data_IF_481066500614
#
_entry.id   IF_481066500614
#
_cell.length_a   1.000
_cell.length_b   1.000
_cell.length_c   1.000
_cell.angle_alpha   90.00
_cell.angle_beta   90.00
_cell.angle_gamma   90.00
#
_symmetry.space_group_name_H-M   'P 1'
#
loop_
_entity.id
_entity.type
_entity.pdbx_description
1 polymer ?
#
# COMPACT_ATOMS: atom_id res chain seq x y z
N UNK A 1 14.30 -20.95 8.90
CA UNK A 1 14.30 -19.19 9.09
C UNK A 1 13.46 -18.54 8.23
N UNK A 2 11.60 -18.81 8.78
CA UNK A 2 11.02 -18.68 7.33
C UNK A 2 10.93 -16.40 8.10
N UNK A 3 10.92 -15.76 6.76
CA UNK A 3 10.74 -14.33 6.31
C UNK A 3 9.66 -14.28 6.49
N UNK A 4 9.24 -13.98 7.58
CA UNK A 4 7.82 -12.96 7.84
C UNK A 4 7.68 -12.05 6.50
N UNK A 5 6.97 -12.64 5.65
CA UNK A 5 6.28 -12.57 4.55
C UNK A 5 5.44 -11.17 4.15
N UNK A 6 4.80 -11.04 5.47
CA UNK A 6 4.34 -9.52 5.23
C UNK A 6 4.90 -8.30 5.28
N UNK A 7 6.05 -8.16 5.94
CA UNK A 7 7.07 -7.18 5.34
C UNK A 7 7.46 -6.99 4.10
N UNK A 8 8.41 -7.39 3.79
CA UNK A 8 8.66 -7.70 1.96
C UNK A 8 7.06 -7.51 1.45
N UNK A 9 6.19 -8.08 1.82
CA UNK A 9 4.89 -8.06 0.63
C UNK A 9 4.10 -6.18 1.38
N UNK A 10 3.98 -5.90 2.10
CA UNK A 10 3.61 -5.16 2.83
C UNK A 10 4.33 -3.66 2.59
N UNK A 11 5.56 -3.75 2.54
CA UNK A 11 6.37 -2.61 1.76
C UNK A 11 6.77 -2.31 0.39
N UNK A 12 6.24 -3.41 -0.39
CA UNK A 12 6.11 -3.45 -1.91
C UNK A 12 4.78 -2.85 -2.33
N UNK A 13 3.96 -2.95 -1.89
CA UNK A 13 2.57 -2.83 -1.84
C UNK A 13 2.45 -0.94 -1.34
N UNK A 14 2.92 -0.80 -0.50
CA UNK A 14 2.53 0.61 -0.32
C UNK A 14 3.56 1.53 -0.52
N UNK A 15 5.11 1.02 -1.41
CA UNK A 15 5.73 1.77 -2.35
C UNK A 15 4.84 1.52 -3.47
N UNK A 16 4.32 0.79 -4.26
CA UNK A 16 3.66 0.23 -5.54
C UNK A 16 2.13 1.69 -5.41
N UNK A 17 1.50 1.52 -4.08
CA UNK A 17 0.56 2.48 -4.02
C UNK A 17 0.93 3.85 -4.03
N UNK A 18 2.18 4.65 -3.55
CA UNK A 18 2.89 5.62 -2.94
C UNK A 18 2.77 6.34 -4.67
N UNK A 19 3.81 5.41 -5.65
CA UNK A 19 3.88 6.00 -6.80
C UNK A 19 2.73 5.74 -7.64
N UNK A 20 1.77 5.34 -7.65
CA UNK A 20 0.49 5.22 -8.62
C UNK A 20 -0.43 6.21 -8.17
N UNK A 21 -0.26 6.49 -6.26
CA UNK A 21 -0.57 7.77 -5.84
C UNK A 21 -0.58 9.22 -6.34
N UNK A 22 0.63 9.26 -6.55
CA UNK A 22 1.47 10.39 -7.02
C UNK A 22 1.39 10.73 -8.79
N UNK A 23 1.34 9.63 -9.03
CA UNK A 23 1.08 9.33 -10.56
C UNK A 23 -0.03 10.04 -11.11
N UNK A 24 -1.13 9.01 -10.10
CA UNK A 24 -2.56 9.76 -10.72
C UNK A 24 -3.04 11.32 -9.84
N UNK A 25 -2.19 11.52 -9.05
CA UNK A 25 -1.99 12.88 -8.85
C UNK A 25 -1.49 14.11 -9.85
N UNK A 26 -0.46 13.66 -9.94
CA UNK A 26 0.67 14.07 -11.19
C UNK A 26 -0.39 14.75 -12.54
N UNK A 27 -1.46 13.38 -13.05
CA UNK A 27 -2.18 13.25 -13.87
C UNK A 27 -3.71 13.67 -14.23
N UNK A 28 -4.23 14.17 -12.94
CA UNK A 28 -4.87 14.81 -12.95
C UNK A 28 -5.25 15.79 -13.57
N UNK A 29 -6.66 15.76 -14.43
CA UNK A 29 -7.24 16.68 -15.09
C UNK A 29 -6.32 16.88 -16.88
N UNK A 30 -5.29 15.25 -16.93
CA UNK A 30 -4.87 15.22 -18.14
C UNK A 30 -5.36 14.55 -19.59
N UNK A 31 -6.07 15.47 -20.53
CA UNK A 31 -6.62 14.64 -21.38
C UNK A 31 -6.22 13.53 -21.90
N UNK A 32 -7.30 12.47 -21.40
CA UNK A 32 -6.69 11.17 -22.16
C UNK A 32 -6.53 10.05 -20.42
N UNK A 33 -6.22 10.56 -19.24
CA UNK A 33 -5.69 10.34 -18.24
C UNK A 33 -6.86 9.86 -17.26
N UNK A 34 -8.68 10.80 -17.47
CA UNK A 34 -9.44 10.54 -16.80
C UNK A 34 -10.94 10.09 -17.56
N UNK A 35 -10.74 9.13 -18.40
CA UNK A 35 -12.58 9.06 -19.49
C UNK A 35 -13.49 9.53 -18.36
N UNK A 36 -13.64 8.90 -17.53
CA UNK A 36 -14.73 9.38 -16.62
C UNK A 36 -14.55 10.30 -15.81
N UNK A 37 -13.68 10.99 -15.95
CA UNK A 37 -13.97 12.31 -15.28
C UNK A 37 -13.45 11.89 -13.04
N UNK A 38 -12.87 10.60 -12.77
CA UNK A 38 -11.99 10.53 -12.03
C UNK A 38 -10.84 9.50 -12.04
N UNK A 39 -9.54 10.06 -11.74
CA UNK A 39 -8.46 9.80 -11.74
C UNK A 39 -8.09 8.15 -11.13
N UNK A 40 -8.41 7.00 -12.32
CA UNK A 40 -8.71 5.31 -11.51
C UNK A 40 -7.25 5.31 -10.30
N UNK A 41 -6.62 5.72 -11.41
CA UNK A 41 -4.84 5.97 -10.76
C UNK A 41 -4.65 6.38 -9.26
N UNK A 42 -5.43 7.41 -9.11
CA UNK A 42 -5.32 7.83 -7.67
C UNK A 42 -6.15 6.71 -7.03
N UNK A 43 -7.34 6.75 -7.17
CA UNK A 43 -8.18 5.56 -6.37
C UNK A 43 -7.49 4.24 -5.99
N UNK A 44 -7.10 3.63 -6.80
CA UNK A 44 -6.34 2.29 -7.16
C UNK A 44 -4.87 2.49 -6.09
N UNK A 45 -4.54 3.74 -6.41
CA UNK A 45 -2.90 4.03 -6.01
C UNK A 45 -3.45 4.56 -3.48
N UNK A 46 -4.66 4.75 -3.66
CA UNK A 46 -4.92 4.97 -1.87
C UNK A 46 -5.06 4.13 -2.10
N UNK A 47 -5.95 2.93 -2.18
CA UNK A 47 -6.28 1.39 -1.75
C UNK A 47 -5.18 0.67 -1.73
N UNK A 48 -4.04 0.68 -2.57
CA UNK A 48 -2.85 -0.11 -2.64
C UNK A 48 -2.29 0.26 -1.13
N UNK A 49 -1.52 1.92 -1.03
CA UNK A 49 -1.65 2.34 0.18
C UNK A 49 -1.92 1.60 1.35
N UNK A 50 -3.39 1.88 1.60
CA UNK A 50 -3.79 1.36 2.73
C UNK A 50 -3.70 -0.03 3.26
N UNK A 51 -4.03 -0.84 2.26
CA UNK A 51 -3.62 -2.47 2.11
C UNK A 51 -1.89 -2.26 2.77
N UNK A 52 -1.06 -1.48 2.09
CA UNK A 52 0.30 -1.98 2.36
C UNK A 52 0.54 -1.66 3.99
N UNK A 53 0.37 -0.81 3.96
CA UNK A 53 0.02 -0.12 6.05
C UNK A 53 -0.74 -1.01 6.89
N UNK A 54 -1.72 -1.30 6.13
CA UNK A 54 -2.23 -2.62 7.10
C UNK A 54 -1.26 -3.73 7.10
N UNK A 55 -0.85 -4.12 6.12
CA UNK A 55 0.23 -5.88 6.54
C UNK A 55 1.39 -5.21 7.23
N UNK A 56 1.70 -3.66 7.12
CA UNK A 56 3.06 -3.26 7.96
C UNK A 56 2.43 -3.28 9.05
N UNK A 57 1.36 -2.60 9.35
CA UNK A 57 0.38 -2.58 11.39
C UNK A 57 0.44 -4.18 11.95
N UNK A 58 0.16 -5.41 10.93
CA UNK A 58 0.03 -6.41 11.31
C UNK A 58 1.04 -7.02 11.58
N UNK A 59 2.51 -6.88 10.74
CA UNK A 59 3.63 -7.05 10.63
C UNK A 59 4.18 -6.75 11.82
N UNK A 60 4.20 -5.65 12.34
CA UNK A 60 4.87 -4.92 13.39
C UNK A 60 3.86 -5.21 14.90
N UNK A 61 2.75 -5.72 14.78
CA UNK A 61 1.91 -5.86 15.97
C UNK A 61 2.45 -7.73 15.92
N UNK A 62 2.67 -8.04 14.97
CA UNK A 62 3.43 -9.26 15.54
C UNK A 62 4.53 -9.50 15.94
N UNK A 63 5.30 -8.82 15.78
CA UNK A 63 6.76 -8.98 16.42
C UNK A 63 6.52 -8.00 17.91
N UNK A 64 5.24 -7.79 18.29
CA UNK A 64 5.03 -7.18 19.34
C UNK A 64 4.92 -8.23 20.70
N UNK A 65 4.01 -9.24 20.05
CA UNK A 65 3.50 -9.93 21.34
C UNK A 65 4.64 -10.83 22.01
N UNK A 66 4.47 -10.38 23.24
CA UNK A 66 5.45 -11.60 24.06
C UNK A 66 4.97 -12.66 23.83
N UNK A 67 6.39 -13.61 23.69
CA UNK A 67 6.52 -14.93 23.60
C UNK A 67 6.35 -15.32 25.66
N UNK A 68 5.10 -15.04 25.40
CA UNK A 68 4.45 -16.01 26.83
C UNK A 68 4.85 -17.50 26.91
N UNK A 69 6.32 -17.92 27.09
CA UNK A 69 6.68 -19.25 27.37
C UNK A 69 6.11 -19.65 29.08
N UNK A 70 4.95 -20.96 29.02
CA UNK A 70 5.29 -21.40 30.07
C UNK A 70 6.43 -22.07 30.83
#
# INVERSE_FOLDING_TARGET
>A
MGIDLRLPVGTLFALLGLLLTVYGAATRGQPGTEPTGVPINLIWGVVLVAFGLWMLLLARRARRAPSSTP
#
